data_IF_952174839820
#
_entry.id   IF_952174839820
#
_cell.length_a   1.000
_cell.length_b   1.000
_cell.length_c   1.000
_cell.angle_alpha   90.00
_cell.angle_beta   90.00
_cell.angle_gamma   90.00
#
_symmetry.space_group_name_H-M   'P 1'
#
loop_
_entity.id
_entity.type
_entity.pdbx_description
1 polymer ?
#
# COMPACT_ATOMS: atom_id res chain seq x y z
N UNK A 1 20.33 -13.77 22.01
CA UNK A 1 20.25 -12.35 21.62
C UNK A 1 19.07 -12.01 20.93
N UNK A 2 17.82 -11.43 21.36
CA UNK A 2 16.72 -10.94 20.87
C UNK A 2 17.07 -10.27 19.92
N UNK A 3 16.41 -10.98 18.51
CA UNK A 3 16.56 -10.10 17.39
C UNK A 3 15.52 -9.38 17.35
N UNK A 4 15.83 -7.89 17.25
CA UNK A 4 15.42 -6.51 17.25
C UNK A 4 13.79 -6.55 16.41
N UNK A 5 12.74 -6.10 16.89
CA UNK A 5 11.62 -6.21 16.86
C UNK A 5 11.29 -5.31 15.85
N UNK A 6 10.89 -5.45 14.18
CA UNK A 6 11.01 -5.15 13.21
C UNK A 6 9.48 -3.58 13.52
N UNK A 7 10.23 -2.62 13.21
CA UNK A 7 9.19 -1.39 13.66
C UNK A 7 8.68 -0.84 12.59
N UNK A 8 7.06 -0.88 12.42
CA UNK A 8 6.30 -1.37 11.29
C UNK A 8 5.33 -0.01 11.32
N UNK A 9 5.75 1.30 11.07
CA UNK A 9 4.58 2.57 10.63
C UNK A 9 4.10 2.61 9.21
N UNK A 10 2.85 2.64 9.74
CA UNK A 10 1.85 2.80 8.23
C UNK A 10 1.86 4.07 8.08
N UNK A 11 2.42 5.08 6.87
CA UNK A 11 2.40 6.52 6.64
C UNK A 11 1.75 6.50 5.60
N UNK A 12 1.08 5.84 5.17
CA UNK A 12 -0.44 6.49 4.23
C UNK A 12 -0.80 4.97 3.95
N UNK A 13 -2.37 5.02 3.61
CA UNK A 13 -3.14 3.90 3.03
C UNK A 13 -4.30 4.65 2.67
N UNK A 14 -4.80 4.11 1.40
CA UNK A 14 -6.24 4.57 0.57
C UNK A 14 -5.60 4.81 -1.11
N UNK A 15 -6.16 5.83 -1.42
CA UNK A 15 -6.18 6.20 -2.84
C UNK A 15 -4.79 7.31 -3.43
N UNK A 16 -4.23 6.50 -4.03
CA UNK A 16 -2.78 7.27 -4.37
C UNK A 16 -3.66 8.20 -5.79
N UNK A 17 -2.79 8.77 -6.36
CA UNK A 17 -2.43 9.35 -7.35
C UNK A 17 -2.13 8.40 -8.08
N UNK A 18 -2.45 8.98 -9.39
CA UNK A 18 -1.35 8.01 -10.84
C UNK A 18 -0.05 7.83 -10.26
N UNK A 19 0.74 6.52 -10.24
CA UNK A 19 2.18 6.50 -9.89
C UNK A 19 2.71 7.16 -11.43
N UNK A 20 3.12 8.60 -11.40
CA UNK A 20 3.98 9.07 -12.34
C UNK A 20 5.64 8.30 -12.04
N UNK A 21 6.20 7.29 -13.00
CA UNK A 21 7.14 6.53 -12.73
C UNK A 21 8.37 7.23 -13.67
N UNK A 22 7.98 9.05 -13.57
CA UNK A 22 8.81 9.90 -14.45
C UNK A 22 9.14 10.89 -13.53
N UNK A 23 7.96 11.38 -12.61
CA UNK A 23 8.42 11.90 -11.41
C UNK A 23 9.19 11.24 -10.35
N UNK A 24 10.26 11.72 -9.67
CA UNK A 24 11.13 11.34 -9.06
C UNK A 24 10.16 11.76 -7.74
N UNK A 25 8.98 12.13 -7.31
CA UNK A 25 7.98 12.73 -6.26
C UNK A 25 7.54 11.16 -6.03
N UNK A 26 7.42 11.26 -4.92
CA UNK A 26 6.67 10.14 -3.93
C UNK A 26 5.05 10.39 -4.22
N UNK A 27 4.34 9.52 -4.75
CA UNK A 27 2.88 9.56 -4.81
C UNK A 27 2.27 10.04 -3.78
N UNK A 28 1.40 11.14 -4.61
CA UNK A 28 1.00 12.00 -2.92
C UNK A 28 -0.79 11.00 -2.75
N UNK A 29 -0.92 10.75 -1.50
CA UNK A 29 -1.95 10.06 -1.09
C UNK A 29 -3.43 11.32 -1.29
N UNK A 30 -4.40 10.91 -2.07
CA UNK A 30 -4.80 11.64 -2.21
C UNK A 30 -6.14 11.80 -1.53
N UNK A 31 -6.50 10.59 -0.45
CA UNK A 31 -7.67 10.28 0.19
C UNK A 31 -7.07 9.03 1.28
N UNK A 32 -7.01 9.18 2.63
CA UNK A 32 -7.22 8.00 3.20
C UNK A 32 -8.04 8.24 3.10
N UNK A 33 -8.58 6.26 2.73
CA UNK A 33 -9.71 5.83 2.91
C UNK A 33 -9.44 3.96 3.01
N UNK A 34 -10.32 3.19 3.27
CA UNK A 34 -10.62 1.42 3.70
C UNK A 34 -11.40 1.86 2.42
N UNK A 35 -12.67 2.34 1.98
CA UNK A 35 -13.36 1.91 1.09
C UNK A 35 -12.90 3.03 -0.47
N UNK A 36 -12.77 1.97 -1.30
CA UNK A 36 -11.88 2.11 -2.29
C UNK A 36 -13.31 2.11 -3.40
N UNK A 37 -13.90 3.21 -4.00
CA UNK A 37 -14.85 3.32 -5.27
C UNK A 37 -14.34 2.43 -6.55
N UNK A 38 -15.15 1.44 -6.83
CA UNK A 38 -15.30 0.65 -8.26
C UNK A 38 -15.17 1.27 -9.30
N UNK A 39 -14.11 2.61 -9.37
CA UNK A 39 -13.85 2.99 -10.71
C UNK A 39 -12.75 2.66 -11.39
N UNK A 40 -12.64 2.45 -12.48
CA UNK A 40 -11.61 2.12 -13.87
C UNK A 40 -10.16 3.74 -13.18
N UNK A 41 -8.75 2.94 -13.49
CA UNK A 41 -7.73 4.22 -13.70
C UNK A 41 -7.60 4.80 -11.91
N UNK A 42 -8.42 3.85 -10.78
CA UNK A 42 -8.21 4.25 -9.33
C UNK A 42 -6.83 2.89 -8.85
N UNK A 43 -5.83 3.91 -8.57
CA UNK A 43 -4.80 3.72 -7.73
C UNK A 43 -4.81 3.54 -6.36
N UNK A 44 -4.82 2.35 -5.81
CA UNK A 44 -5.13 2.21 -4.61
C UNK A 44 -3.55 1.29 -3.89
N UNK A 45 -3.43 1.75 -2.36
CA UNK A 45 -2.38 0.72 -1.69
C UNK A 45 -1.97 1.57 -0.48
N UNK A 46 -0.93 1.45 -0.14
CA UNK A 46 -0.33 1.68 1.19
C UNK A 46 1.12 2.00 1.03
N UNK A 47 1.70 2.38 1.86
CA UNK A 47 3.02 2.84 2.29
C UNK A 47 3.53 2.47 3.64
N UNK A 48 4.30 1.53 4.03
CA UNK A 48 4.61 1.28 5.18
C UNK A 48 6.16 1.44 5.05
N UNK A 49 6.45 2.10 6.50
CA UNK A 49 7.77 2.53 6.94
C UNK A 49 8.35 1.42 7.47
N UNK A 50 8.93 0.20 7.18
CA UNK A 50 9.71 -0.55 7.72
C UNK A 50 11.18 -0.41 8.29
N UNK A 51 11.55 -0.31 9.70
CA UNK A 51 12.53 0.01 10.41
C UNK A 51 12.84 -1.43 11.31
N UNK A 52 14.36 -1.57 10.84
CA UNK A 52 15.11 -2.86 12.09
C UNK A 52 15.02 -4.14 11.22
N UNK A 53 14.42 -4.31 9.79
CA UNK A 53 14.23 -5.54 9.67
C UNK A 53 14.75 -6.34 8.46
N UNK A 54 16.52 -5.62 8.69
CA UNK A 54 17.05 -6.33 8.34
C UNK A 54 17.11 -7.88 8.16
N UNK A 55 17.40 -8.56 7.12
CA UNK A 55 17.22 -10.28 6.78
C UNK A 55 15.76 -10.76 7.20
N UNK A 56 14.74 -9.94 7.05
CA UNK A 56 13.22 -10.68 7.17
C UNK A 56 12.80 -9.96 6.20
N UNK A 57 12.12 -11.22 5.82
CA UNK A 57 10.61 -11.50 5.01
C UNK A 57 9.88 -10.87 4.77
N UNK A 58 9.40 -9.84 3.96
CA UNK A 58 8.10 -8.96 4.14
C UNK A 58 6.87 -9.70 3.60
N UNK A 59 5.71 -10.03 4.06
CA UNK A 59 4.72 -10.69 3.50
C UNK A 59 3.50 -9.97 3.25
N UNK A 60 3.00 -9.66 2.42
CA UNK A 60 2.16 -8.69 2.13
C UNK A 60 1.03 -9.81 1.45
N UNK A 61 -0.42 -9.32 1.80
CA UNK A 61 -1.27 -9.46 1.47
C UNK A 61 -2.38 -9.27 1.35
N UNK A 62 -3.50 -8.97 0.27
CA UNK A 62 -4.43 -7.75 -0.30
C UNK A 62 -5.49 -8.86 -0.31
N UNK A 63 -6.40 -9.19 1.33
CA UNK A 63 -7.42 -9.29 0.52
C UNK A 63 -8.65 -8.54 -0.46
N UNK A 64 -8.65 -9.49 -1.90
CA UNK A 64 -9.81 -9.32 -2.62
C UNK A 64 -11.34 -9.86 -2.24
N UNK A 65 -11.73 -9.02 -2.01
CA UNK A 65 -13.56 -9.86 -2.51
C UNK A 65 -13.49 -10.57 -3.79
N UNK A 66 -14.47 -11.71 -4.17
CA UNK A 66 -14.79 -12.28 -4.85
C UNK A 66 -15.53 -11.04 -5.72
N UNK A 67 -15.09 -10.42 -7.07
CA UNK A 67 -15.25 -9.61 -7.77
C UNK A 67 -15.95 -10.57 -8.89
N UNK A 68 -17.21 -10.54 -9.09
CA UNK A 68 -18.24 -11.62 -10.19
C UNK A 68 -17.45 -10.88 -11.72
N UNK A 69 -16.98 -11.90 -12.04
CA UNK A 69 -16.75 -11.22 -13.72
C UNK A 69 -17.98 -11.04 -14.45
N UNK A 70 -18.53 -9.99 -15.37
CA UNK A 70 -19.68 -9.95 -16.07
C UNK A 70 -20.16 -10.70 -16.99
N UNK A 71 -20.57 -12.07 -16.78
CA UNK A 71 -21.11 -12.91 -17.82
C UNK A 71 -22.02 -12.58 -19.10
#
# INVERSE_FOLDING_TARGET
MAKPKPIIEIVTYGIHTKWDADAKALPKIKTFTNHIPLELDIEFGFIVNIKRAKNQQVRYCIYHPDIPDED
#
